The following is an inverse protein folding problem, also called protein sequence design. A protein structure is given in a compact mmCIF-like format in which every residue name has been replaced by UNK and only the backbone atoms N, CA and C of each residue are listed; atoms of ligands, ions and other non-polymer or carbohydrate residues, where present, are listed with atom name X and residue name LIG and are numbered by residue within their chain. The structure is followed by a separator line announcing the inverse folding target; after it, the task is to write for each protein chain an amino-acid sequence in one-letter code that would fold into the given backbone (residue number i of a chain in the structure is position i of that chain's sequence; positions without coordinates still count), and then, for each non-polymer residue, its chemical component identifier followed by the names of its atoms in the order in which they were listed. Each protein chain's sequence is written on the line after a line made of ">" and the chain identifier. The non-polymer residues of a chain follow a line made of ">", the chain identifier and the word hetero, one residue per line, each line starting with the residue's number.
data_IF_989400516027
#
_entry.id   IF_989400516027
#
_cell.length_a   1.000
_cell.length_b   1.000
_cell.length_c   1.000
_cell.angle_alpha   90.00
_cell.angle_beta   90.00
_cell.angle_gamma   90.00
#
_symmetry.space_group_name_H-M   'P 1'
#
loop_
_entity.id
_entity.type
_entity.pdbx_description
1 polymer ?
#
# COMPACT_ATOMS: atom_id res chain seq x y z
N UNK A 1 46.34 -29.99 56.10
CA UNK A 1 46.16 -28.56 55.64
C UNK A 1 45.62 -27.73 54.40
N UNK A 2 46.69 -27.90 53.29
CA UNK A 2 46.05 -27.12 51.97
C UNK A 2 45.25 -27.69 51.42
N UNK A 3 44.86 -28.92 51.50
CA UNK A 3 43.88 -30.02 50.57
C UNK A 3 42.28 -29.22 51.05
N UNK A 4 41.87 -28.90 52.36
CA UNK A 4 40.47 -28.52 52.54
C UNK A 4 40.43 -27.17 52.34
N UNK A 5 41.37 -25.87 52.78
CA UNK A 5 41.06 -24.93 52.22
C UNK A 5 40.99 -24.83 50.87
N UNK A 6 41.56 -25.32 49.65
CA UNK A 6 41.65 -25.44 48.24
C UNK A 6 39.84 -25.59 47.91
N UNK A 7 39.45 -26.90 48.50
CA UNK A 7 38.39 -27.18 48.12
C UNK A 7 36.74 -26.27 48.76
N UNK A 8 37.41 -25.69 49.74
CA UNK A 8 36.09 -24.95 50.24
C UNK A 8 36.20 -23.77 49.23
N UNK A 9 37.18 -22.85 49.15
CA UNK A 9 37.00 -21.98 48.03
C UNK A 9 36.81 -22.14 46.36
N UNK A 10 36.60 -23.54 46.02
CA UNK A 10 36.36 -23.76 44.71
C UNK A 10 34.72 -23.89 45.15
N UNK A 11 34.15 -25.22 46.13
CA UNK A 11 32.68 -24.57 46.37
C UNK A 11 32.75 -23.23 46.68
N UNK A 12 32.76 -22.11 47.05
CA UNK A 12 32.30 -20.85 47.19
C UNK A 12 32.32 -20.45 45.91
N UNK A 13 33.57 -20.15 45.26
CA UNK A 13 33.51 -19.81 43.84
C UNK A 13 32.73 -20.39 42.50
N UNK A 14 32.62 -22.19 42.68
CA UNK A 14 31.46 -22.50 41.96
C UNK A 14 29.91 -21.89 42.83
N UNK A 15 29.94 -21.59 44.04
CA UNK A 15 28.07 -20.77 44.28
C UNK A 15 28.38 -19.80 43.79
N UNK A 16 29.49 -18.73 43.78
CA UNK A 16 29.27 -17.57 43.50
C UNK A 16 29.24 -17.14 41.70
N UNK A 17 29.64 -18.17 41.05
CA UNK A 17 29.71 -18.10 39.17
C UNK A 17 28.03 -18.93 39.32
N UNK A 18 27.32 -19.90 39.80
CA UNK A 18 26.39 -20.73 39.99
C UNK A 18 24.94 -19.57 40.16
N UNK A 19 25.17 -18.90 40.85
CA UNK A 19 24.46 -17.49 41.14
C UNK A 19 24.37 -16.41 40.36
N UNK A 20 25.75 -16.02 39.70
CA UNK A 20 25.68 -15.09 38.57
C UNK A 20 24.59 -15.93 37.30
N UNK A 21 25.30 -16.88 36.95
CA UNK A 21 24.80 -17.22 35.30
C UNK A 21 23.51 -17.45 35.97
N UNK A 22 22.80 -17.62 37.57
CA UNK A 22 21.04 -18.22 37.51
C UNK A 22 20.33 -16.36 37.43
N UNK A 23 21.44 -15.15 37.93
CA UNK A 23 20.79 -13.56 37.79
C UNK A 23 21.00 -13.47 36.35
N UNK A 24 21.97 -13.83 35.72
CA UNK A 24 22.16 -13.58 34.28
C UNK A 24 20.93 -14.08 33.53
N UNK A 25 20.62 -15.39 33.75
CA UNK A 25 19.10 -16.54 32.99
C UNK A 25 18.28 -15.58 33.14
N UNK A 26 18.03 -15.23 33.89
CA UNK A 26 16.64 -14.91 34.60
C UNK A 26 16.41 -12.91 33.92
N UNK A 27 17.59 -12.19 33.93
CA UNK A 27 17.80 -10.92 34.09
C UNK A 27 17.60 -11.03 31.81
N UNK A 28 18.26 -11.98 31.17
CA UNK A 28 18.66 -12.60 29.70
C UNK A 28 16.72 -13.08 29.52
N UNK A 29 16.17 -14.03 30.22
CA UNK A 29 14.54 -14.54 30.13
C UNK A 29 13.74 -13.19 29.92
N UNK A 30 13.70 -12.46 31.06
CA UNK A 30 12.78 -10.82 31.35
C UNK A 30 13.31 -10.41 30.73
N UNK A 31 14.21 -9.63 30.10
CA UNK A 31 14.33 -9.17 28.62
C UNK A 31 14.02 -9.72 27.24
N UNK A 32 14.15 -11.13 26.95
CA UNK A 32 13.58 -11.67 26.43
C UNK A 32 11.98 -11.69 26.51
N UNK A 33 11.48 -11.87 27.36
CA UNK A 33 10.18 -11.68 27.54
C UNK A 33 9.51 -10.63 27.24
N UNK A 34 9.75 -9.78 28.12
CA UNK A 34 9.49 -7.97 27.34
C UNK A 34 9.59 -8.12 26.34
N UNK A 35 11.10 -8.45 25.30
CA UNK A 35 11.00 -7.83 23.98
C UNK A 35 9.82 -8.76 23.08
N UNK A 36 9.82 -10.01 23.56
CA UNK A 36 8.44 -10.70 22.67
C UNK A 36 7.38 -9.98 23.16
N UNK A 37 6.74 -9.60 24.30
CA UNK A 37 5.72 -8.81 24.67
C UNK A 37 5.45 -7.57 23.86
N UNK A 38 6.39 -7.08 23.75
CA UNK A 38 6.69 -5.59 22.72
C UNK A 38 6.41 -5.77 21.66
N UNK A 39 7.12 -6.59 21.02
CA UNK A 39 6.86 -7.02 19.51
C UNK A 39 5.59 -7.63 19.42
N UNK A 40 4.97 -8.34 19.82
CA UNK A 40 3.34 -8.99 19.34
C UNK A 40 2.73 -7.64 19.79
N UNK A 41 2.91 -6.51 20.85
CA UNK A 41 2.30 -5.54 20.99
C UNK A 41 2.01 -4.36 19.57
N UNK A 42 2.91 -4.24 19.43
CA UNK A 42 3.69 -3.50 17.97
C UNK A 42 2.74 -4.00 17.27
N UNK A 43 3.00 -5.33 16.44
CA UNK A 43 2.61 -6.51 15.58
C UNK A 43 1.07 -6.26 15.48
N UNK A 44 0.08 -6.18 16.44
CA UNK A 44 -0.98 -6.48 16.41
C UNK A 44 -1.38 -4.63 16.45
N UNK A 45 -1.05 -4.03 16.52
CA UNK A 45 -1.19 -2.39 16.29
C UNK A 45 -1.22 -1.88 14.93
N UNK A 46 0.11 -2.66 14.58
CA UNK A 46 0.14 -2.35 12.62
C UNK A 46 -0.72 -2.98 11.99
N UNK A 47 -1.45 -3.90 12.26
CA UNK A 47 -2.35 -5.23 11.64
C UNK A 47 -3.43 -4.32 11.90
N UNK A 48 -3.63 -3.37 13.10
CA UNK A 48 -5.38 -3.13 13.45
C UNK A 48 -4.97 -2.01 12.73
N UNK A 49 -4.13 -0.86 12.46
CA UNK A 49 -4.06 0.09 11.67
C UNK A 49 -4.12 0.01 10.26
N UNK A 50 -3.42 -1.08 9.92
CA UNK A 50 -3.48 -1.07 8.24
C UNK A 50 -4.85 -1.50 8.11
N UNK A 51 -6.06 -2.62 9.11
CA UNK A 51 -7.26 -2.83 8.72
C UNK A 51 -8.27 -1.59 8.80
N UNK A 52 -8.18 -0.29 9.77
CA UNK A 52 -8.76 0.67 9.80
C UNK A 52 -8.26 1.47 8.83
N UNK A 53 -7.33 1.56 8.16
CA UNK A 53 -6.51 2.55 7.30
C UNK A 53 -6.88 1.69 5.48
N UNK A 54 -7.90 1.05 5.38
CA UNK A 54 -8.03 0.17 4.49
C UNK A 54 -9.27 0.52 3.79
N UNK A 55 -10.06 1.00 4.83
CA UNK A 55 -11.53 0.95 4.34
C UNK A 55 -12.23 2.48 3.43
N UNK A 56 -13.36 2.14 3.43
CA UNK A 56 -13.69 3.92 2.79
C UNK A 56 -14.13 4.76 4.05
N UNK A 57 -14.15 4.59 5.02
CA UNK A 57 -14.29 5.27 5.94
C UNK A 57 -12.74 6.45 6.41
N UNK A 58 -12.08 5.75 6.25
CA UNK A 58 -10.72 5.92 6.68
C UNK A 58 -10.59 6.84 5.22
N UNK A 59 -10.77 6.36 4.10
CA UNK A 59 -10.24 7.49 2.81
C UNK A 59 -11.38 8.56 2.59
N UNK A 60 -12.54 8.02 3.35
CA UNK A 60 -13.46 9.53 2.78
C UNK A 60 -13.36 10.61 3.89
N UNK A 61 -12.37 10.46 4.88
CA UNK A 61 -12.06 11.45 5.77
C UNK A 61 -11.45 12.60 5.67
N UNK A 62 -10.68 12.67 4.29
CA UNK A 62 -10.30 13.53 3.56
C UNK A 62 -11.78 14.28 2.42
N UNK A 63 -11.55 15.54 2.40
CA UNK A 63 -12.48 15.89 1.60
C UNK A 63 -12.94 15.72 0.20
N UNK A 64 -11.67 15.65 -0.30
CA UNK A 64 -11.57 15.21 -1.41
C UNK A 64 -11.58 14.12 -2.48
N UNK A 65 -11.60 13.11 -1.26
CA UNK A 65 -11.99 11.62 -1.49
C UNK A 65 -13.68 11.45 -1.59
N UNK A 66 -14.07 12.46 -0.73
CA UNK A 66 -15.82 12.34 -0.77
C UNK A 66 -16.32 12.09 -2.26
N UNK A 67 -15.75 12.19 -3.56
CA UNK A 67 -16.74 12.07 -4.80
C UNK A 67 -16.61 10.43 -5.18
N UNK A 68 -15.29 10.33 -4.49
CA UNK A 68 -14.95 8.41 -4.69
C UNK A 68 -15.91 7.95 -4.03
N UNK A 69 -16.32 8.07 -2.68
CA UNK A 69 -16.62 7.31 -1.89
C UNK A 69 -18.23 7.29 -1.88
N UNK A 70 -18.77 8.18 -2.54
CA UNK A 70 -20.21 8.19 -3.49
C UNK A 70 -19.96 7.28 -4.28
N UNK A 71 -19.72 7.39 -5.27
CA UNK A 71 -19.61 7.07 -6.41
C UNK A 71 -19.14 5.01 -6.44
N UNK A 72 -18.13 4.62 -5.80
CA UNK A 72 -18.31 3.51 -4.57
C UNK A 72 -19.24 2.86 -3.97
N UNK A 73 -20.20 3.44 -3.35
CA UNK A 73 -21.29 3.31 -2.63
C UNK A 73 -22.53 2.44 -3.30
N UNK A 74 -22.56 3.40 -4.82
CA UNK A 74 -23.45 3.12 -5.83
C UNK A 74 -22.72 1.92 -6.91
N UNK A 75 -21.13 1.23 -6.53
CA UNK A 75 -20.76 0.42 -7.32
C UNK A 75 -21.17 -1.12 -6.59
N UNK A 76 -20.94 -2.80 -7.27
CA UNK A 76 -20.93 -3.54 -6.51
C UNK A 76 -20.05 -3.63 -6.02
N UNK A 77 -18.94 -3.46 -5.91
CA UNK A 77 -17.99 -3.95 -4.80
C UNK A 77 -17.74 -2.89 -3.55
N UNK A 78 -18.75 -1.94 -3.75
CA UNK A 78 -19.16 -0.80 -2.57
C UNK A 78 -20.44 -1.32 -1.87
N UNK A 79 -20.40 -2.42 -2.22
CA UNK A 79 -21.91 -2.81 -1.76
C UNK A 79 -22.68 -3.10 -2.12
N UNK A 80 -23.07 -2.16 -3.21
CA UNK A 80 -24.64 -2.40 -4.20
C UNK A 80 -25.12 -3.55 -4.97
N UNK A 81 -25.77 -3.95 -4.37
CA UNK A 81 -26.72 -5.46 -5.17
C UNK A 81 -26.61 -6.70 -4.12
N UNK A 82 -27.14 -7.05 -4.66
CA UNK A 82 -27.70 -8.50 -4.04
C UNK A 82 -26.62 -9.67 -3.16
N UNK A 83 -25.51 -9.20 -3.70
CA UNK A 83 -24.03 -10.21 -2.83
C UNK A 83 -23.78 -9.49 -1.60
N UNK A 84 -24.04 -8.67 -1.34
CA UNK A 84 -23.57 -7.65 -0.29
C UNK A 84 -21.74 -7.43 0.31
N UNK A 85 -21.67 -7.74 -1.26
CA UNK A 85 -20.20 -8.22 -1.04
C UNK A 85 -19.37 -6.88 -1.25
N UNK A 86 -18.47 -6.45 -0.51
CA UNK A 86 -17.77 -5.26 -0.01
C UNK A 86 -16.39 -5.33 -0.19
N UNK A 87 -15.60 -4.75 -0.74
CA UNK A 87 -14.41 -4.54 -0.95
C UNK A 87 -13.84 -3.47 -0.72
N UNK A 88 -12.86 -3.22 0.09
CA UNK A 88 -12.12 -2.28 0.89
C UNK A 88 -11.34 -1.05 -0.18
N UNK A 89 -11.20 -0.27 0.00
CA UNK A 89 -10.26 1.06 -1.14
C UNK A 89 -8.97 -0.19 -1.35
N UNK A 90 -8.20 0.25 -0.28
CA UNK A 90 -6.97 -0.66 -0.71
C UNK A 90 -6.84 -1.95 -1.57
N UNK A 91 -8.30 -2.56 -1.57
CA UNK A 91 -8.26 -3.66 -2.04
C UNK A 91 -8.06 -4.09 -3.86
N UNK A 92 -8.25 -2.71 -4.06
CA UNK A 92 -7.68 -2.23 -5.72
C UNK A 92 -6.66 -1.15 -5.87
N UNK A 93 -6.42 -0.48 -4.60
CA UNK A 93 -5.72 0.50 -4.68
C UNK A 93 -4.29 0.18 -4.22
N UNK A 94 -4.01 -0.78 -3.88
CA UNK A 94 -2.52 -1.10 -3.57
C UNK A 94 -1.98 -2.54 -4.31
N UNK A 95 -0.46 -2.67 -4.42
CA UNK A 95 0.17 -3.88 -4.74
C UNK A 95 -0.09 -5.07 -3.88
N UNK A 96 -0.83 -6.16 -4.56
CA UNK A 96 -1.15 -7.56 -4.05
C UNK A 96 -0.26 -8.53 -4.27
N UNK A 97 0.75 -8.33 -4.43
CA UNK A 97 1.94 -9.15 -4.95
C UNK A 97 2.88 -10.21 -3.90
N UNK A 98 2.68 -8.97 -3.07
CA UNK A 98 3.00 -9.56 -1.90
C UNK A 98 2.86 -8.81 -0.78
N UNK A 99 2.79 -9.34 0.66
CA UNK A 99 2.65 -8.41 1.94
C UNK A 99 3.49 -7.16 1.57
N UNK A 100 5.11 -7.82 1.93
CA UNK A 100 5.63 -6.27 1.80
C UNK A 100 5.73 -5.20 1.09
N UNK A 101 5.33 -5.46 -0.45
CA UNK A 101 4.87 -4.41 -1.13
C UNK A 101 3.46 -3.75 -1.29
N UNK A 102 2.65 -4.42 -0.67
CA UNK A 102 1.63 -3.68 -0.43
C UNK A 102 1.87 -3.07 1.03
N UNK A 103 2.03 -3.74 1.83
CA UNK A 103 2.59 -2.28 2.72
C UNK A 103 4.07 -0.83 2.65
N UNK A 104 4.31 -1.44 1.50
CA UNK A 104 5.52 -0.49 1.06
C UNK A 104 4.96 0.84 0.32
N UNK A 105 3.92 -0.02 -0.45
CA UNK A 105 2.87 0.55 -1.47
C UNK A 105 2.40 1.78 -0.40
N UNK A 106 1.62 1.25 0.42
CA UNK A 106 0.68 2.00 1.03
C UNK A 106 1.14 3.65 1.64
N UNK A 107 2.46 2.82 2.58
CA UNK A 107 3.21 3.81 3.07
C UNK A 107 3.36 5.02 2.03
N UNK A 108 4.05 4.74 0.68
CA UNK A 108 4.47 5.49 -0.43
C UNK A 108 3.38 6.36 -0.75
N UNK A 109 2.14 5.97 -1.06
CA UNK A 109 0.82 6.37 -1.63
C UNK A 109 0.07 7.63 -0.12
N UNK A 110 0.19 6.65 0.89
CA UNK A 110 -0.42 7.49 2.28
C UNK A 110 0.95 8.46 2.52
N UNK A 111 1.94 8.87 1.85
CA UNK A 111 3.01 9.95 2.25
C UNK A 111 2.24 10.97 1.26
N UNK A 112 2.42 10.36 0.38
CA UNK A 112 2.34 11.41 -1.01
C UNK A 112 0.62 11.65 -1.06
N UNK A 113 -0.21 10.99 -0.66
CA UNK A 113 -2.00 11.77 -0.46
C UNK A 113 -1.54 12.98 0.67
N UNK A 114 -0.75 12.24 2.33
CA UNK A 114 -0.33 13.40 3.12
C UNK A 114 0.58 14.90 3.02
N UNK A 115 0.95 14.93 1.73
CA UNK A 115 1.92 16.12 1.11
C UNK A 115 0.92 16.91 0.52
N UNK A 116 -0.01 15.58 -0.65
CA UNK A 116 -0.80 16.81 -1.61
C UNK A 116 -1.91 17.40 -0.50
N UNK A 117 -2.17 16.87 0.46
CA UNK A 117 -3.82 17.09 1.24
C UNK A 117 -2.90 18.37 2.33
N UNK A 118 -1.53 18.46 3.03
CA UNK A 118 -1.02 19.40 3.75
C UNK A 118 -0.28 20.74 3.26
N UNK A 119 0.46 20.13 2.24
CA UNK A 119 1.71 20.94 1.46
C UNK A 119 1.11 21.84 -0.07
N UNK A 120 -0.17 21.07 -0.61
CA UNK A 120 -0.66 21.21 -1.95
C UNK A 120 -1.74 21.68 -2.14
N UNK A 121 -2.95 21.91 -3.37
CA UNK A 121 -4.15 22.65 -3.35
C UNK A 121 -4.83 21.08 -3.73
N UNK A 122 -5.50 20.34 -2.26
CA UNK A 122 -5.83 19.27 -3.00
C UNK A 122 -7.26 19.62 -3.97
N UNK A 123 -7.99 20.72 -3.92
CA UNK A 123 -8.96 20.98 -5.03
C UNK A 123 -8.69 21.52 -6.47
N UNK A 124 -7.26 21.42 -6.67
CA UNK A 124 -6.58 21.72 -7.58
C UNK A 124 -5.96 20.52 -8.76
N UNK A 125 -6.67 19.55 -7.95
CA UNK A 125 -6.48 17.62 -8.51
C UNK A 125 -7.24 17.95 -10.19
N UNK A 126 -6.97 17.77 -11.19
CA UNK A 126 -7.66 17.05 -12.08
C UNK A 126 -8.22 15.83 -11.99
N UNK A 127 -8.91 15.21 -11.27
CA UNK A 127 -9.62 14.23 -11.45
C UNK A 127 -10.35 13.51 -12.45
N UNK A 128 -10.57 13.94 -13.57
CA UNK A 128 -11.00 14.21 -14.71
C UNK A 128 -10.08 13.29 -15.51
N UNK A 129 -8.93 13.68 -15.48
CA UNK A 129 -7.32 13.80 -16.52
C UNK A 129 -6.68 12.15 -15.63
N UNK A 130 -7.22 12.34 -14.63
CA UNK A 130 -6.56 11.10 -13.33
C UNK A 130 -7.01 9.71 -13.82
N UNK A 131 -8.23 10.15 -14.27
CA UNK A 131 -8.93 8.83 -14.88
C UNK A 131 -8.61 8.56 -15.93
N UNK A 132 -8.27 9.04 -16.91
CA UNK A 132 -7.59 8.17 -18.06
C UNK A 132 -6.08 7.66 -18.06
N UNK A 133 -5.59 7.56 -16.31
CA UNK A 133 -4.64 7.51 -15.64
C UNK A 133 -4.68 6.12 -15.20
N UNK A 134 -5.85 5.53 -14.86
CA UNK A 134 -6.15 4.67 -13.91
C UNK A 134 -5.38 3.51 -13.92
N UNK A 135 -4.62 3.10 -14.75
CA UNK A 135 -3.28 1.63 -14.40
C UNK A 135 -2.43 2.38 -13.46
N UNK A 136 -2.07 3.67 -12.89
CA UNK A 136 -1.17 3.83 -11.73
C UNK A 136 -1.54 3.85 -10.63
N UNK A 137 -3.01 3.77 -10.19
CA UNK A 137 -3.91 3.83 -9.20
C UNK A 137 -4.23 2.50 -8.76
N UNK A 138 -4.59 1.43 -10.10
CA UNK A 138 -5.46 0.35 -9.39
C UNK A 138 -4.80 -0.32 -10.13
N UNK A 139 -4.72 -1.77 -9.43
CA UNK A 139 -3.53 -3.08 -9.38
C UNK A 139 -4.47 -3.90 -10.08
N UNK A 140 -4.28 -4.92 -10.92
CA UNK A 140 -4.47 -6.24 -11.41
C UNK A 140 -4.14 -7.27 -10.48
N UNK A 141 -2.93 -6.99 -9.42
CA UNK A 141 -3.15 -8.34 -8.27
C UNK A 141 -3.81 -7.88 -7.74
N UNK A 142 -4.62 -6.76 -7.19
CA UNK A 142 -6.13 -6.50 -6.27
C UNK A 142 -6.83 -7.09 -6.89
N UNK A 143 -7.36 -6.68 -8.33
CA UNK A 143 -8.28 -7.81 -8.44
C UNK A 143 -8.51 -9.48 -8.64
N UNK A 144 -7.27 -9.90 -8.83
CA UNK A 144 -6.72 -11.30 -8.74
C UNK A 144 -6.93 -11.60 -7.47
N UNK A 145 -6.69 -11.11 -6.59
CA UNK A 145 -6.57 -11.25 -4.97
C UNK A 145 -8.42 -11.53 -4.48
N UNK A 146 -9.55 -11.33 -5.29
CA UNK A 146 -10.47 -11.95 -4.91
C UNK A 146 -11.16 -12.50 -6.87
N UNK A 147 -10.81 -12.24 -7.26
CA UNK A 147 -11.27 -13.11 -8.92
C UNK A 147 -9.99 -14.40 -9.41
N UNK A 148 -9.34 -14.68 -8.30
CA UNK A 148 -8.54 -15.57 -8.58
C UNK A 148 -9.01 -16.81 -9.60
N UNK A 149 -10.34 -17.64 -10.10
CA UNK A 149 -10.96 -18.32 -10.62
C UNK A 149 -11.52 -17.75 -11.84
N UNK A 150 -11.34 -16.63 -12.04
CA UNK A 150 -11.81 -15.77 -13.33
C UNK A 150 -11.72 -16.36 -14.64
N UNK A 151 -10.66 -16.88 -14.85
CA UNK A 151 -10.68 -17.79 -16.55
C UNK A 151 -11.72 -19.11 -16.17
N UNK A 152 -12.15 -19.73 -15.38
CA UNK A 152 -12.78 -20.49 -15.20
C UNK A 152 -14.37 -20.19 -14.93
N UNK A 153 -15.00 -19.07 -14.59
CA UNK A 153 -15.71 -18.28 -14.19
C UNK A 153 -16.49 -18.01 -15.14
N UNK A 154 -15.87 -17.33 -16.25
CA UNK A 154 -16.17 -17.23 -17.74
C UNK A 154 -16.37 -17.87 -19.07
N UNK A 155 -15.98 -19.00 -18.29
CA UNK A 155 -15.84 -20.10 -19.73
C UNK A 155 -17.22 -20.49 -20.57
N UNK A 156 -18.82 -20.08 -19.54
CA UNK A 156 -20.06 -20.35 -19.78
C UNK A 156 -20.13 -18.96 -20.67
N UNK A 157 -19.80 -17.77 -20.50
CA UNK A 157 -19.76 -16.58 -21.18
C UNK A 157 -18.63 -16.39 -22.37
N UNK A 158 -19.11 -16.92 -23.42
CA UNK A 158 -18.05 -16.72 -25.02
C UNK A 158 -17.25 -15.74 -24.81
N UNK A 159 -17.74 -14.28 -24.99
CA UNK A 159 -17.04 -12.85 -24.95
C UNK A 159 -16.27 -12.55 -23.77
N UNK A 160 -16.70 -12.65 -22.53
CA UNK A 160 -16.05 -13.15 -21.65
C UNK A 160 -15.00 -13.78 -21.35
N UNK A 161 -15.08 -15.20 -22.25
CA UNK A 161 -13.68 -16.00 -21.83
C UNK A 161 -12.81 -15.99 -22.71
N UNK A 162 -13.15 -15.52 -24.53
CA UNK A 162 -12.47 -14.87 -25.43
C UNK A 162 -11.16 -13.93 -24.73
N UNK A 163 -11.57 -12.82 -24.23
CA UNK A 163 -10.86 -11.67 -23.42
C UNK A 163 -10.17 -12.07 -22.40
N UNK A 164 -10.50 -12.87 -21.46
CA UNK A 164 -9.72 -13.23 -20.19
C UNK A 164 -8.80 -14.00 -20.55
N UNK A 165 -8.99 -14.81 -21.62
CA UNK A 165 -8.16 -15.91 -21.95
C UNK A 165 -6.51 -15.56 -22.92
N UNK A 166 -7.11 -14.55 -23.43
CA UNK A 166 -5.97 -13.35 -23.73
C UNK A 166 -5.13 -12.93 -22.53
N UNK A 167 -6.02 -12.22 -21.97
CA UNK A 167 -4.83 -11.63 -20.86
C UNK A 167 -4.62 -12.61 -20.18
N UNK A 168 -4.32 -13.68 -19.53
CA UNK A 168 -4.43 -14.98 -18.85
C UNK A 168 -2.90 -15.44 -20.16
N UNK A 169 -3.28 -15.37 -21.54
CA UNK A 169 -2.14 -15.80 -22.03
C UNK A 169 -1.04 -14.72 -22.39
N UNK A 170 -1.14 -13.29 -21.80
CA UNK A 170 -0.33 -12.31 -22.18
C UNK A 170 -0.40 -11.91 -23.64
N UNK A 171 -1.42 -11.84 -24.48
CA UNK A 171 -1.19 -11.66 -26.19
C UNK A 171 -2.51 -10.63 -25.83
N UNK A 172 -3.23 -10.05 -24.46
CA UNK A 172 -3.72 -8.92 -24.93
C UNK A 172 -3.01 -7.68 -24.94
N UNK A 173 -2.80 -7.57 -25.97
CA UNK A 173 -2.34 -5.94 -26.04
C UNK A 173 -3.22 -4.59 -26.03
N UNK A 174 -2.87 -4.00 -25.92
CA UNK A 174 -3.69 -2.21 -25.62
C UNK A 174 -3.16 -0.92 -26.27
N UNK A 175 -3.28 -0.39 -26.72
CA UNK A 175 -2.18 1.11 -27.72
C UNK A 175 -2.68 1.95 -26.10
N UNK A 176 -1.57 3.05 -25.82
CA UNK A 176 -1.22 3.97 -24.54
C UNK A 176 -0.54 4.99 -25.10
N UNK A 177 -1.27 6.28 -25.70
CA UNK A 177 -0.70 6.99 -26.94
C UNK A 177 0.07 6.26 -27.55
N UNK A 178 1.38 6.46 -27.65
CA UNK A 178 2.41 5.91 -29.17
C UNK A 178 2.26 4.30 -28.85
N UNK A 179 2.59 4.40 -27.47
CA UNK A 179 2.93 2.64 -27.11
C UNK A 179 2.11 1.61 -27.27
N UNK A 180 2.61 0.31 -27.09
CA UNK A 180 1.82 -0.72 -26.72
C UNK A 180 2.35 -1.41 -25.42
N UNK A 181 1.31 -1.88 -24.79
CA UNK A 181 1.53 -2.49 -23.59
C UNK A 181 0.69 -3.87 -23.80
N UNK A 182 1.09 -4.40 -22.40
CA UNK A 182 0.14 -5.67 -22.19
C UNK A 182 -1.18 -5.39 -21.54
N UNK A 183 -2.65 -5.50 -21.90
CA UNK A 183 -3.46 -5.02 -20.75
C UNK A 183 -3.73 -5.24 -19.31
N UNK A 184 -4.07 -4.34 -18.58
CA UNK A 184 -5.05 -4.12 -17.43
C UNK A 184 -6.36 -4.57 -17.47
N UNK A 185 -7.12 -4.83 -16.06
CA UNK A 185 -8.13 -5.25 -15.93
C UNK A 185 -9.18 -3.74 -16.22
N UNK A 186 -8.90 -2.62 -15.79
CA UNK A 186 -9.09 -1.17 -16.12
C UNK A 186 -9.13 -0.65 -17.26
N UNK A 187 -8.38 -1.70 -18.04
CA UNK A 187 -8.11 -1.24 -19.78
C UNK A 187 -9.68 -0.93 -20.36
N UNK A 188 -10.25 -2.51 -19.73
CA UNK A 188 -11.76 -2.75 -20.47
C UNK A 188 -12.72 -2.53 -19.26
N UNK A 189 -12.25 -2.57 -17.74
CA UNK A 189 -13.14 -2.12 -17.05
C UNK A 189 -12.88 -1.03 -16.58
N UNK A 190 -13.34 -0.15 -17.29
CA UNK A 190 -12.78 1.43 -16.94
C UNK A 190 -13.38 2.24 -15.65
N UNK A 191 -14.48 1.77 -15.64
CA UNK A 191 -15.83 2.05 -14.28
C UNK A 191 -15.87 1.68 -13.42
N UNK A 192 -14.61 0.35 -12.92
CA UNK A 192 -15.12 -0.34 -11.74
C UNK A 192 -14.62 0.29 -10.88
N UNK A 193 -15.52 -0.24 -9.71
CA UNK A 193 -15.34 0.40 -7.98
C UNK A 193 -15.88 2.15 -7.74
N UNK A 194 -15.89 2.30 -9.30
CA UNK A 194 -16.69 3.87 -8.82
C UNK A 194 -17.80 4.08 -10.40
N UNK A 195 -18.83 3.86 -9.52
CA UNK A 195 -20.42 3.59 -10.61
C UNK A 195 -20.51 5.26 -10.56
N UNK A 196 -20.27 5.74 -12.21
CA UNK A 196 -20.66 7.15 -13.19
C UNK A 196 -19.82 8.18 -11.80
N UNK A 197 -18.60 8.02 -12.16
CA UNK A 197 -17.73 8.74 -11.01
C UNK A 197 -17.87 10.18 -11.49
N UNK A 198 -18.04 10.41 -12.82
CA UNK A 198 -17.71 11.66 -13.02
C UNK A 198 -19.10 13.01 -12.86
N UNK A 199 -20.14 12.09 -12.41
CA UNK A 199 -21.37 12.97 -12.06
C UNK A 199 -20.94 13.51 -10.27
N UNK A 200 -19.88 13.04 -9.85
CA UNK A 200 -19.30 13.35 -8.06
C UNK A 200 -18.44 14.02 -8.41
N UNK A 201 -17.65 14.12 -9.09
CA UNK A 201 -16.55 15.33 -9.27
C UNK A 201 -16.48 16.33 -9.58
N UNK A 202 -15.73 17.38 -8.49
CA UNK A 202 -15.55 18.45 -8.97
C UNK A 202 -15.49 19.12 -10.19
N UNK A 203 -15.59 20.24 -11.15
CA UNK A 203 -15.36 20.83 -12.35
C UNK A 203 -13.94 20.85 -12.25
N UNK A 204 -13.26 20.27 -13.55
CA UNK A 204 -11.71 20.05 -13.50
C UNK A 204 -11.44 21.71 -13.14
N UNK A 205 -10.05 21.97 -12.25
CA UNK A 205 -9.97 23.46 -12.30
C UNK A 205 -9.62 23.87 -13.17
N UNK A 206 -9.60 25.26 -13.09
CA UNK A 206 -8.99 26.21 -13.95
C UNK A 206 -7.30 26.16 -14.90
N UNK A 207 -7.21 26.22 -15.76
CA UNK A 207 -6.05 25.77 -16.55
C UNK A 207 -5.16 26.63 -15.81
N UNK A 208 -4.93 28.08 -14.90
CA UNK A 208 -3.67 28.64 -14.62
C UNK A 208 -3.22 27.90 -13.05
N UNK A 209 -4.73 27.38 -12.26
CA UNK A 209 -4.17 26.54 -11.02
C UNK A 209 -3.67 25.10 -11.25
N UNK A 210 -3.74 24.81 -12.84
CA UNK A 210 -2.94 23.41 -12.85
C UNK A 210 -1.30 23.56 -13.83
N UNK A 211 -1.29 25.26 -14.43
CA UNK A 211 -0.21 25.39 -14.55
C UNK A 211 0.68 26.02 -13.32
N UNK A 212 0.01 26.26 -12.23
CA UNK A 212 1.07 26.50 -10.85
C UNK A 212 1.32 25.43 -10.60
N UNK A 213 0.76 24.34 -10.38
CA UNK A 213 0.56 23.27 -9.29
C UNK A 213 1.84 22.15 -10.06
N UNK A 214 1.63 22.51 -11.54
CA UNK A 214 2.48 21.84 -12.40
C UNK A 214 4.22 22.30 -12.08
N UNK A 215 4.19 23.82 -12.09
CA UNK A 215 5.55 24.06 -12.42
C UNK A 215 6.17 23.80 -10.70
N UNK A 216 5.39 24.01 -9.76
CA UNK A 216 5.59 23.72 -8.42
C UNK A 216 6.27 22.00 -8.42
N UNK A 217 5.71 21.27 -9.12
CA UNK A 217 5.90 19.73 -8.85
C UNK A 217 7.28 19.51 -9.75
N UNK A 218 7.53 20.79 -10.97
CA UNK A 218 8.75 20.66 -12.11
C UNK A 218 9.65 21.14 -11.16
N UNK A 219 9.96 22.31 -9.99
CA UNK A 219 10.79 22.56 -9.20
C UNK A 219 11.29 21.83 -8.31
N UNK A 220 10.30 21.10 -7.79
CA UNK A 220 10.47 20.21 -6.42
C UNK A 220 11.62 18.75 -7.36
N UNK A 221 11.39 18.38 -8.24
CA UNK A 221 11.77 17.41 -9.12
C UNK A 221 12.95 17.53 -9.51
N UNK A 222 13.66 18.74 -10.00
CA UNK A 222 14.65 19.49 -10.65
C UNK A 222 15.22 19.61 -8.67
N UNK A 223 14.89 19.82 -8.21
CA UNK A 223 15.45 20.10 -6.86
C UNK A 223 16.56 18.32 -6.32
N UNK A 224 15.52 17.45 -6.40
CA UNK A 224 15.64 16.37 -6.21
C UNK A 224 16.61 15.90 -7.09
N UNK A 225 17.24 16.04 -8.16
CA UNK A 225 17.85 15.90 -8.86
C UNK A 225 19.04 16.59 -9.00
N UNK A 226 18.93 17.99 -8.57
CA UNK A 226 20.53 18.28 -8.04
C UNK A 226 21.09 17.79 -7.04
N UNK A 227 20.42 17.52 -5.61
CA UNK A 227 20.66 16.81 -4.88
C UNK A 227 21.16 15.26 -4.97
N UNK A 228 20.66 14.47 -5.70
CA UNK A 228 21.06 13.36 -6.22
C UNK A 228 22.72 13.95 -6.86
N UNK A 229 22.24 14.11 -7.38
CA UNK A 229 23.81 14.63 -8.76
C UNK A 229 25.17 15.16 -7.47
N UNK A 230 24.96 16.14 -6.53
CA UNK A 230 25.44 16.46 -5.75
C UNK A 230 26.32 15.40 -4.38
N UNK A 231 25.17 14.49 -4.18
CA UNK A 231 25.56 12.95 -3.49
C UNK A 231 26.67 12.41 -4.44
N UNK A 232 25.86 12.14 -6.01
CA UNK A 232 26.89 11.20 -6.88
C UNK A 232 28.50 11.48 -7.01
N UNK A 233 28.41 13.26 -6.88
CA UNK A 233 29.94 13.51 -7.09
C UNK A 233 30.50 13.38 -6.02
N UNK A 234 29.65 13.98 -4.49
CA UNK A 234 30.81 13.39 -3.35
C UNK A 234 30.91 12.33 -3.16
N UNK A 235 30.73 10.44 -3.57
CA UNK A 235 30.87 9.49 -3.98
C UNK A 235 31.92 8.97 -4.51
N UNK A 236 32.58 10.24 -5.37
CA UNK A 236 33.51 9.67 -6.53
C UNK A 236 34.73 10.56 -5.83
N UNK A 237 34.59 11.09 -4.71
CA UNK A 237 35.69 11.33 -3.96
C UNK A 237 35.97 10.57 -2.86
#
# INVERSE_FOLDING_TARGET
>A
MGQEEKKEEKEIENGKKRFTKKKLFLLGGGLLGVGLAVGLIISYIVVEAVKLTAGPDFCKSCHVMIPMYKAYSKDTHGGWGYSGFVAHCTDCHLDHSSTLKYLINKVQVGLHDFKVYVFMDPDAVDWHGKREHRRYFVYDTGCLHCHENLLAATMKKRRAFIAHKAYFSGKLVVRIGEHKDKAHCVDCHKHVGHKDLGKYLPPPPPEEKLIEESEKLIEESVEILEKKKEKSEEQKH
#
